data_IF_785539634469
#
_entry.id   IF_785539634469
#
_cell.length_a   1.000
_cell.length_b   1.000
_cell.length_c   1.000
_cell.angle_alpha   90.00
_cell.angle_beta   90.00
_cell.angle_gamma   90.00
#
_symmetry.space_group_name_H-M   'P 1'
#
loop_
_entity.id
_entity.type
_entity.pdbx_description
1 polymer ?
#
# COMPACT_ATOMS: atom_id res chain seq x y z
N UNK A 1 -11.81 11.81 -26.28
CA UNK A 1 -11.70 10.94 -25.09
C UNK A 1 -11.77 11.54 -24.16
N UNK A 2 -12.42 11.41 -22.82
CA UNK A 2 -12.92 12.49 -21.93
C UNK A 2 -11.76 11.68 -20.57
N UNK A 3 -11.48 12.70 -20.02
CA UNK A 3 -10.16 13.05 -18.62
C UNK A 3 -11.86 13.14 -17.66
N UNK A 4 -10.72 12.42 -16.56
CA UNK A 4 -11.35 12.76 -15.00
C UNK A 4 -11.96 13.94 -14.17
N UNK A 5 -12.64 14.41 -14.19
CA UNK A 5 -13.07 15.55 -13.39
C UNK A 5 -14.44 16.25 -14.68
N UNK A 6 -14.31 15.71 -15.98
CA UNK A 6 -15.15 16.11 -16.92
C UNK A 6 -16.81 15.64 -16.90
N UNK A 7 -17.15 16.46 -17.28
CA UNK A 7 -19.10 16.16 -17.47
C UNK A 7 -19.41 15.90 -18.88
N UNK A 8 -19.47 14.22 -18.66
CA UNK A 8 -19.59 13.74 -19.96
C UNK A 8 -20.72 14.21 -20.79
N UNK A 9 -21.99 14.49 -20.13
CA UNK A 9 -23.28 14.30 -19.95
C UNK A 9 -24.30 14.47 -19.30
N UNK A 10 -25.57 13.82 -19.59
CA UNK A 10 -26.84 14.35 -18.34
C UNK A 10 -27.24 12.66 -18.66
N UNK A 11 -27.54 12.45 -17.55
CA UNK A 11 -28.71 11.20 -17.76
C UNK A 11 -29.84 11.33 -18.44
N UNK A 12 -30.12 10.47 -19.28
CA UNK A 12 -31.93 10.42 -19.82
C UNK A 12 -32.63 10.92 -19.39
N UNK A 13 -33.98 11.95 -19.80
CA UNK A 13 -35.17 12.80 -18.71
C UNK A 13 -34.63 13.27 -17.47
N UNK A 14 -33.18 13.60 -17.00
CA UNK A 14 -33.12 14.02 -16.03
C UNK A 14 -31.86 14.87 -15.85
N UNK A 15 -31.63 15.74 -14.76
CA UNK A 15 -30.40 17.26 -14.70
C UNK A 15 -29.37 16.14 -14.14
N UNK A 16 -29.30 14.80 -13.81
CA UNK A 16 -27.92 14.64 -13.37
C UNK A 16 -26.87 14.60 -14.09
N UNK A 17 -26.18 15.34 -13.90
CA UNK A 17 -24.77 15.17 -14.30
C UNK A 17 -24.06 13.89 -14.68
N UNK A 18 -23.78 13.29 -15.81
CA UNK A 18 -22.74 12.22 -15.63
C UNK A 18 -21.17 12.23 -15.50
N UNK A 19 -20.40 12.51 -14.95
CA UNK A 19 -19.22 12.65 -14.61
C UNK A 19 -18.18 11.73 -14.94
N UNK A 20 -17.42 12.04 -15.54
CA UNK A 20 -16.06 10.81 -15.35
C UNK A 20 -15.24 11.13 -14.57
N UNK A 21 -15.03 9.93 -13.64
CA UNK A 21 -14.15 9.82 -12.36
C UNK A 21 -12.67 9.19 -12.68
N UNK A 22 -12.18 9.03 -11.60
CA UNK A 22 -10.91 7.90 -12.11
C UNK A 22 -10.86 6.28 -12.49
N UNK A 23 -11.05 5.74 -13.47
CA UNK A 23 -11.19 4.92 -14.15
C UNK A 23 -10.99 3.34 -13.17
N UNK A 24 -9.61 4.31 -12.82
CA UNK A 24 -9.16 2.72 -12.00
C UNK A 24 -8.93 3.67 -10.25
N UNK A 25 -9.71 2.94 -9.63
CA UNK A 25 -10.03 2.91 -8.13
C UNK A 25 -9.03 3.42 -7.09
N UNK A 26 -7.75 2.82 -7.75
CA UNK A 26 -6.76 3.79 -6.58
C UNK A 26 -6.05 5.01 -7.40
N UNK A 27 -6.70 5.52 -8.45
CA UNK A 27 -6.16 7.17 -9.17
C UNK A 27 -7.53 7.89 -7.79
N UNK A 28 -8.70 7.42 -7.89
CA UNK A 28 -9.19 8.32 -6.87
C UNK A 28 -8.76 8.10 -5.42
N UNK A 29 -8.30 7.16 -5.34
CA UNK A 29 -7.63 6.54 -3.62
C UNK A 29 -6.51 8.09 -3.65
N UNK A 30 -5.91 7.70 -4.33
CA UNK A 30 -4.49 8.70 -5.06
C UNK A 30 -4.95 10.00 -4.98
N UNK A 31 -6.16 10.42 -5.53
CA UNK A 31 -6.51 11.78 -5.12
C UNK A 31 -7.27 12.23 -4.04
N UNK A 32 -6.88 11.58 -3.29
CA UNK A 32 -7.86 11.95 -1.40
C UNK A 32 -6.27 11.64 -0.68
N UNK A 33 -5.36 11.47 -0.88
CA UNK A 33 -4.26 11.04 -0.18
C UNK A 33 -4.19 12.98 0.15
N UNK A 34 -3.63 13.23 1.38
CA UNK A 34 -4.14 14.41 2.50
C UNK A 34 -2.22 14.82 2.11
N UNK A 35 -1.48 15.34 1.35
CA UNK A 35 -0.45 15.61 1.14
C UNK A 35 -0.33 17.16 1.30
N UNK A 36 0.75 17.40 1.48
CA UNK A 36 0.76 19.10 2.06
C UNK A 36 1.87 19.11 0.64
N UNK A 37 2.77 18.53 0.13
CA UNK A 37 4.04 18.67 -0.75
C UNK A 37 3.09 17.62 -2.57
N UNK A 38 3.40 18.46 -3.25
CA UNK A 38 3.47 17.60 -4.58
C UNK A 38 4.42 16.17 -4.52
N UNK A 39 5.11 16.26 -3.90
CA UNK A 39 6.26 15.23 -3.80
C UNK A 39 5.92 14.52 -3.14
N UNK A 40 5.26 13.26 -2.71
CA UNK A 40 5.07 12.39 -1.93
C UNK A 40 4.58 10.48 -2.01
N UNK A 41 5.21 9.69 -1.37
CA UNK A 41 5.00 8.19 -1.84
C UNK A 41 3.43 8.13 -0.97
N UNK A 42 3.12 7.17 -1.48
CA UNK A 42 1.94 6.54 -1.34
C UNK A 42 2.07 5.28 -1.14
N UNK A 43 1.28 4.78 -0.22
CA UNK A 43 0.65 2.68 -0.65
C UNK A 43 -1.09 3.28 -0.56
N UNK A 44 -1.62 2.76 -1.59
CA UNK A 44 -2.73 2.20 -1.62
C UNK A 44 -3.00 0.73 -0.91
N UNK A 45 -3.18 0.60 0.07
CA UNK A 45 -3.18 -0.70 0.85
C UNK A 45 -4.29 -1.25 0.68
N UNK A 46 -4.79 -2.22 0.71
CA UNK A 46 -6.00 -3.31 0.69
C UNK A 46 -5.40 -4.78 0.77
N UNK A 47 -6.37 -5.74 -0.25
CA UNK A 47 -5.34 -6.70 -0.41
C UNK A 47 -4.46 -7.00 -1.34
N UNK A 48 -4.67 -5.89 -2.28
CA UNK A 48 -2.70 -5.55 -2.79
C UNK A 48 -2.59 -4.27 -2.36
N UNK A 49 -1.44 -3.63 -2.17
CA UNK A 49 -0.87 -2.33 -1.68
C UNK A 49 -0.04 -2.32 -3.54
N UNK A 50 -0.75 -1.04 -3.26
CA UNK A 50 -0.41 -0.14 -5.23
C UNK A 50 0.70 1.22 -4.11
N UNK A 51 2.05 0.61 -4.68
CA UNK A 51 3.09 1.90 -3.58
C UNK A 51 4.13 2.39 -4.71
N UNK A 52 3.29 4.03 -4.64
CA UNK A 52 3.98 4.86 -5.63
C UNK A 52 3.99 5.74 -5.67
N UNK A 53 4.46 6.53 -6.38
CA UNK A 53 4.04 8.18 -6.35
C UNK A 53 3.21 8.96 -7.56
N UNK A 54 3.00 10.44 -7.85
CA UNK A 54 2.48 11.16 -8.62
C UNK A 54 3.77 12.02 -9.10
N UNK A 55 3.90 12.19 -10.65
CA UNK A 55 4.49 12.77 -11.37
C UNK A 55 3.90 13.39 -13.00
N UNK A 56 4.53 14.24 -13.29
CA UNK A 56 3.86 14.68 -14.52
C UNK A 56 4.05 14.02 -15.73
N UNK A 57 5.31 12.83 -15.80
CA UNK A 57 5.48 12.25 -16.82
C UNK A 57 6.13 10.89 -16.08
N UNK A 58 5.78 9.89 -17.65
CA UNK A 58 5.86 8.58 -17.16
C UNK A 58 7.40 8.52 -17.20
N UNK A 59 7.83 7.55 -16.20
CA UNK A 59 9.29 6.32 -16.07
C UNK A 59 8.98 5.26 -17.42
N UNK A 60 9.98 5.14 -18.23
CA UNK A 60 9.88 4.43 -19.09
C UNK A 60 11.27 3.82 -19.11
N UNK A 61 11.96 4.01 -18.14
CA UNK A 61 13.01 2.90 -18.47
C UNK A 61 13.13 1.58 -18.30
N UNK A 62 14.43 1.08 -18.97
CA UNK A 62 15.05 0.14 -18.73
C UNK A 62 14.93 -0.80 -17.10
N UNK A 63 15.49 0.07 -16.44
CA UNK A 63 15.44 0.58 -15.25
C UNK A 63 14.14 -0.30 -14.42
N UNK A 64 12.84 0.85 -14.52
CA UNK A 64 11.63 0.81 -14.33
C UNK A 64 10.90 -0.21 -14.71
N UNK A 65 11.12 -1.15 -15.92
CA UNK A 65 10.55 -2.11 -16.19
C UNK A 65 11.11 -3.15 -15.80
N UNK A 66 12.63 -3.29 -14.93
CA UNK A 66 13.65 -4.49 -14.75
C UNK A 66 13.21 -4.59 -12.88
N UNK A 67 12.37 -3.33 -12.45
CA UNK A 67 11.94 -3.21 -11.21
C UNK A 67 10.60 -3.69 -10.98
N UNK A 68 9.83 -4.09 -12.17
CA UNK A 68 8.25 -3.63 -12.08
C UNK A 68 7.31 -3.24 -11.75
N UNK A 69 8.21 -1.25 -12.16
CA UNK A 69 7.07 -0.16 -11.95
C UNK A 69 6.55 -0.17 -13.00
N UNK A 70 4.95 0.10 -13.00
CA UNK A 70 4.14 0.66 -14.14
C UNK A 70 3.98 2.08 -13.76
N UNK A 71 2.92 2.52 -15.21
CA UNK A 71 2.66 3.93 -15.28
C UNK A 71 1.21 3.60 -15.28
N UNK A 72 0.31 4.41 -14.74
CA UNK A 72 -0.83 4.27 -14.52
C UNK A 72 -1.51 5.66 -14.42
N UNK A 73 -2.51 6.61 -15.63
CA UNK A 73 -3.50 7.28 -15.21
C UNK A 73 -3.68 7.66 -13.80
N UNK A 74 -3.37 8.92 -13.50
CA UNK A 74 -3.76 9.75 -12.38
C UNK A 74 -4.69 10.87 -12.68
N UNK A 75 -5.44 11.34 -11.78
CA UNK A 75 -6.15 12.48 -11.70
C UNK A 75 -5.55 13.79 -12.55
N UNK A 76 -5.89 14.86 -13.28
CA UNK A 76 -5.54 15.62 -13.97
C UNK A 76 -4.15 16.13 -14.96
N UNK A 77 -4.25 14.41 -15.52
CA UNK A 77 -3.28 14.54 -16.55
C UNK A 77 -2.34 13.33 -15.49
N UNK A 78 -1.86 13.59 -14.22
CA UNK A 78 -0.71 13.10 -13.61
C UNK A 78 -0.54 11.53 -14.36
N UNK A 79 0.44 11.30 -13.98
CA UNK A 79 1.19 9.82 -14.27
C UNK A 79 1.32 9.24 -12.77
N UNK A 80 0.92 8.06 -11.76
CA UNK A 80 1.08 7.01 -11.22
C UNK A 80 2.14 6.48 -11.39
N UNK A 81 3.35 6.68 -10.62
CA UNK A 81 4.36 5.83 -11.03
C UNK A 81 4.18 4.56 -9.87
N UNK A 82 3.80 3.18 -10.20
CA UNK A 82 3.46 2.87 -8.84
C UNK A 82 3.99 1.09 -9.19
N UNK A 83 4.16 0.34 -8.09
CA UNK A 83 4.79 -1.02 -7.79
C UNK A 83 3.49 -1.78 -6.95
N UNK A 84 2.71 -2.78 -7.93
CA UNK A 84 2.14 -3.61 -6.90
C UNK A 84 3.04 -4.88 -6.23
N UNK A 85 2.25 -4.60 -4.57
CA UNK A 85 2.72 -6.14 -3.96
C UNK A 85 2.05 -6.01 -3.36
N UNK A 86 2.12 -8.00 -3.11
CA UNK A 86 1.20 -8.49 -2.46
C UNK A 86 0.86 -7.86 -0.80
N UNK A 87 -0.19 -7.66 -0.98
CA UNK A 87 -0.24 -6.37 0.48
C UNK A 87 -1.01 -7.60 1.58
N UNK A 88 -2.19 -7.04 1.70
CA UNK A 88 -3.16 -7.97 3.11
C UNK A 88 -3.96 -9.04 2.32
N UNK A 89 -3.71 -9.63 1.48
CA UNK A 89 -4.00 -11.02 1.03
C UNK A 89 -3.50 -11.96 1.58
N UNK A 90 -2.38 -12.06 2.21
CA UNK A 90 -1.93 -13.00 2.77
C UNK A 90 -2.19 -13.15 4.13
N UNK A 91 -2.13 -12.11 4.93
CA UNK A 91 -3.41 -11.78 5.94
C UNK A 91 -4.50 -12.15 5.86
N UNK A 92 -4.88 -12.06 4.73
CA UNK A 92 -6.50 -12.11 4.76
C UNK A 92 -6.59 -13.80 4.46
N UNK A 93 -5.65 -14.51 3.44
CA UNK A 93 -5.73 -16.05 3.48
C UNK A 93 -5.58 -16.15 4.64
N UNK A 94 -4.67 -15.81 5.55
CA UNK A 94 -3.89 -16.65 7.00
C UNK A 94 -5.24 -16.88 7.74
N UNK A 95 -6.00 -15.31 8.11
CA UNK A 95 -7.28 -15.35 8.83
C UNK A 95 -8.38 -16.20 8.48
N UNK A 96 -8.44 -16.16 6.93
CA UNK A 96 -9.56 -17.61 6.66
C UNK A 96 -9.17 -18.88 6.94
N UNK A 97 -7.60 -19.61 6.46
CA UNK A 97 -7.39 -20.88 6.83
C UNK A 97 -7.59 -21.05 8.30
N UNK A 98 -7.09 -19.85 9.41
CA UNK A 98 -7.22 -20.15 10.62
C UNK A 98 -9.22 -20.40 10.66
N UNK A 99 -9.73 -19.65 10.25
CA UNK A 99 -11.12 -19.94 10.73
C UNK A 99 -11.72 -20.79 9.85
N UNK A 100 -11.30 -21.45 8.77
CA UNK A 100 -11.54 -23.30 8.56
C UNK A 100 -11.22 -24.11 9.38
N UNK A 101 -10.02 -23.50 10.72
CA UNK A 101 -9.78 -24.40 11.22
C UNK A 101 -10.52 -24.21 13.02
N UNK A 102 -11.40 -23.70 12.33
CA UNK A 102 -12.47 -23.29 13.71
C UNK A 102 -12.19 -22.45 14.59
N UNK A 103 -11.27 -21.47 14.41
CA UNK A 103 -10.16 -20.38 15.04
C UNK A 103 -10.42 -18.68 14.16
N UNK A 104 -11.77 -18.01 15.16
CA UNK A 104 -11.68 -17.40 14.62
C UNK A 104 -11.19 -16.04 15.57
N UNK A 105 -10.82 -15.31 14.28
CA UNK A 105 -9.83 -14.13 14.84
C UNK A 105 -9.84 -13.05 14.19
N UNK A 106 -9.76 -11.87 14.94
CA UNK A 106 -10.19 -10.36 13.79
C UNK A 106 -8.64 -9.98 13.84
N UNK A 107 -8.38 -8.42 12.40
CA UNK A 107 -7.19 -8.37 12.05
C UNK A 107 -6.62 -7.51 13.04
N UNK A 108 -7.29 -7.03 14.56
CA UNK A 108 -6.50 -6.46 15.16
C UNK A 108 -5.49 -7.10 16.46
N UNK A 109 -6.54 -8.65 16.44
CA UNK A 109 -6.06 -9.63 17.27
C UNK A 109 -4.84 -10.27 16.52
N UNK A 110 -4.93 -10.76 14.95
CA UNK A 110 -3.66 -10.98 14.64
C UNK A 110 -2.44 -9.86 14.88
N UNK A 111 -2.70 -8.78 14.98
CA UNK A 111 -1.92 -7.93 14.62
C UNK A 111 -1.16 -7.55 16.31
N UNK A 112 -2.03 -8.48 17.23
CA UNK A 112 -1.54 -8.26 18.47
C UNK A 112 -0.66 -9.58 18.75
N UNK A 113 -0.99 -10.92 18.27
CA UNK A 113 -0.82 -11.91 18.28
C UNK A 113 0.85 -11.33 17.94
N UNK A 114 1.36 -11.01 16.56
CA UNK A 114 2.50 -10.87 16.05
C UNK A 114 3.17 -9.75 16.66
N UNK A 115 2.48 -8.59 17.56
CA UNK A 115 3.52 -8.06 18.05
C UNK A 115 4.06 -8.39 19.46
N UNK A 116 3.40 -9.53 20.01
CA UNK A 116 4.05 -10.30 21.10
C UNK A 116 4.88 -11.31 20.20
N UNK A 117 4.79 -11.74 19.55
CA UNK A 117 5.80 -12.73 18.87
C UNK A 117 7.03 -12.47 18.41
N UNK A 118 8.32 -13.11 18.69
CA UNK A 118 9.69 -12.43 17.32
C UNK A 118 9.77 -14.00 16.66
N UNK A 119 10.25 -13.36 15.28
CA UNK A 119 10.49 -14.68 14.24
C UNK A 119 11.55 -14.15 13.80
N UNK A 120 12.48 -15.20 13.53
CA UNK A 120 14.13 -14.39 12.77
C UNK A 120 14.10 -14.65 11.56
N UNK A 121 12.77 -15.48 10.62
CA UNK A 121 12.82 -15.69 9.44
C UNK A 121 11.92 -14.47 8.34
N UNK A 122 12.22 -14.16 7.42
CA UNK A 122 11.21 -13.52 6.33
C UNK A 122 10.90 -13.99 5.43
N UNK A 123 9.82 -13.59 4.14
CA UNK A 123 9.25 -14.25 3.17
C UNK A 123 9.51 -13.26 2.00
N UNK A 124 9.45 -13.47 0.81
CA UNK A 124 9.22 -12.17 -0.52
C UNK A 124 7.54 -12.52 -0.29
N UNK A 125 6.53 -11.40 0.32
CA UNK A 125 5.31 -11.58 -0.25
C UNK A 125 5.08 -11.70 -2.20
N UNK A 126 5.65 -11.14 -2.70
CA UNK A 126 5.71 -11.62 -3.90
C UNK A 126 5.80 -12.79 -4.78
N UNK A 127 6.43 -13.78 -3.80
CA UNK A 127 6.67 -15.09 -4.42
C UNK A 127 5.10 -15.84 -4.84
N UNK A 128 5.34 -16.18 -6.12
CA UNK A 128 4.17 -17.26 -6.61
C UNK A 128 3.39 -17.93 -5.90
N UNK A 129 3.98 -19.01 -4.74
CA UNK A 129 3.72 -19.74 -3.65
C UNK A 129 2.55 -19.04 -2.39
N UNK A 130 2.36 -17.59 -2.32
CA UNK A 130 1.78 -16.80 -1.73
C UNK A 130 0.23 -16.33 -2.86
N UNK A 131 0.34 -16.29 -4.14
CA UNK A 131 -0.64 -15.58 -5.00
C UNK A 131 -1.83 -16.77 -5.07
N UNK A 132 -2.05 -17.94 -4.76
CA UNK A 132 -2.90 -18.25 -5.03
C UNK A 132 -4.01 -18.89 -3.58
N UNK A 133 -5.27 -18.99 -3.37
CA UNK A 133 -5.88 -19.49 -2.57
C UNK A 133 -5.37 -21.14 -1.84
N UNK A 134 -4.81 -20.84 -0.77
CA UNK A 134 -4.38 -22.44 0.22
C UNK A 134 -4.22 -22.39 1.60
N UNK A 135 -3.23 -23.10 1.86
CA UNK A 135 -2.94 -22.77 3.41
C UNK A 135 -1.45 -22.01 3.45
N UNK A 136 -1.49 -21.00 3.67
CA UNK A 136 -1.21 -19.95 3.98
C UNK A 136 0.21 -20.62 4.84
N UNK A 137 -0.45 -20.83 6.14
CA UNK A 137 0.60 -21.17 6.85
C UNK A 137 2.10 -22.35 6.61
N UNK A 138 0.77 -23.52 5.76
CA UNK A 138 1.93 -24.48 4.98
C UNK A 138 3.22 -23.90 4.00
N UNK A 139 2.17 -22.65 2.67
CA UNK A 139 3.39 -22.16 2.01
C UNK A 139 4.17 -21.38 3.16
N UNK A 140 4.13 -21.00 4.04
CA UNK A 140 4.95 -20.23 5.08
C UNK A 140 6.47 -20.91 5.23
N UNK A 141 5.63 -21.79 5.69
CA UNK A 141 6.97 -23.20 6.25
C UNK A 141 7.32 -23.95 5.08
N UNK A 142 6.65 -24.25 3.91
CA UNK A 142 7.45 -24.31 2.90
C UNK A 142 8.76 -23.46 2.29
N UNK A 143 8.40 -22.24 2.14
CA UNK A 143 9.30 -21.15 1.95
C UNK A 143 10.57 -21.26 2.43
N UNK A 144 9.88 -20.83 4.11
CA UNK A 144 11.07 -20.99 4.33
C UNK A 144 12.26 -22.48 4.67
N UNK A 145 11.38 -23.53 4.81
CA UNK A 145 12.43 -24.80 4.58
C UNK A 145 13.14 -24.56 3.11
N UNK A 146 12.28 -24.15 1.97
CA UNK A 146 13.12 -23.88 0.79
C UNK A 146 14.46 -22.71 0.45
N UNK A 147 14.03 -21.79 1.20
CA UNK A 147 15.36 -20.86 1.82
C UNK A 147 16.28 -20.89 2.59
N UNK A 148 16.59 -22.40 3.40
CA UNK A 148 17.11 -22.96 4.40
C UNK A 148 16.95 -21.98 5.66
N UNK A 149 15.36 -21.22 5.92
CA UNK A 149 15.10 -20.11 6.94
C UNK A 149 15.08 -21.01 8.43
N UNK A 150 14.69 -20.85 9.80
CA UNK A 150 14.48 -21.65 11.07
C UNK A 150 12.45 -21.66 10.41
N UNK A 151 11.96 -22.82 10.92
CA UNK A 151 10.80 -22.82 10.62
C UNK A 151 10.08 -22.27 12.02
N UNK A 152 8.97 -21.18 11.72
CA UNK A 152 7.94 -20.95 12.86
C UNK A 152 7.59 -21.34 13.64
N UNK A 153 7.26 -21.46 14.76
CA UNK A 153 6.98 -22.91 16.00
C UNK A 153 5.39 -22.45 16.14
N UNK A 154 5.11 -21.39 15.84
CA UNK A 154 3.77 -20.90 16.17
C UNK A 154 2.84 -20.07 14.89
N UNK A 155 1.57 -19.97 15.12
CA UNK A 155 0.82 -19.35 14.20
C UNK A 155 0.83 -17.40 14.71
N UNK A 156 1.56 -17.11 15.50
CA UNK A 156 2.09 -15.59 15.98
C UNK A 156 3.34 -15.35 15.52
N UNK A 157 4.15 -16.49 15.66
CA UNK A 157 5.58 -16.59 14.69
C UNK A 157 5.40 -15.96 13.26
N UNK A 158 4.19 -17.08 12.45
CA UNK A 158 3.54 -16.86 10.91
C UNK A 158 3.30 -15.28 11.11
N UNK A 159 2.54 -14.85 11.83
CA UNK A 159 1.90 -13.57 11.64
C UNK A 159 2.96 -12.82 11.75
N UNK A 160 3.59 -12.79 12.90
CA UNK A 160 5.02 -11.80 12.85
C UNK A 160 5.58 -12.00 11.54
N UNK A 161 6.54 -12.83 11.18
CA UNK A 161 7.29 -12.76 10.05
C UNK A 161 6.43 -12.30 8.46
N UNK A 162 4.93 -12.45 8.44
CA UNK A 162 4.64 -11.45 7.20
C UNK A 162 4.54 -9.64 7.43
N UNK A 163 4.20 -10.08 8.71
CA UNK A 163 4.22 -8.27 9.05
C UNK A 163 5.73 -7.96 8.96
N UNK A 164 6.68 -8.67 9.31
CA UNK A 164 7.79 -7.95 8.64
C UNK A 164 8.18 -8.11 7.89
N UNK A 165 7.63 -8.99 6.83
CA UNK A 165 7.94 -9.15 5.17
C UNK A 165 7.30 -8.19 4.68
N UNK A 166 6.31 -7.54 4.96
CA UNK A 166 5.69 -6.69 4.43
C UNK A 166 6.18 -5.51 4.47
N UNK A 167 6.46 -4.84 5.87
CA UNK A 167 7.38 -3.83 5.86
C UNK A 167 8.64 -3.92 5.02
N UNK A 168 9.43 -4.85 4.81
CA UNK A 168 10.40 -4.66 4.44
C UNK A 168 10.36 -4.99 2.53
N UNK A 169 9.08 -5.17 2.59
CA UNK A 169 8.71 -5.22 0.86
C UNK A 169 8.27 -3.48 0.35
N UNK A 170 7.89 -2.52 1.69
CA UNK A 170 7.50 -1.40 1.40
C UNK A 170 9.01 -0.41 1.52
N UNK A 171 9.86 -0.50 2.17
CA UNK A 171 11.04 -0.48 2.36
C UNK A 171 11.82 -0.52 1.01
N UNK A 172 11.93 -2.07 0.20
CA UNK A 172 12.69 -2.25 -1.02
C UNK A 172 12.31 -1.09 -2.10
N UNK A 173 10.84 -1.33 -1.85
CA UNK A 173 9.83 -0.48 -2.99
C UNK A 173 10.15 0.58 -2.89
N UNK A 174 10.35 1.66 -1.80
CA UNK A 174 10.67 3.01 -1.82
C UNK A 174 12.36 3.49 -2.19
N UNK A 175 13.00 2.61 -2.04
CA UNK A 175 14.43 2.77 -2.60
C UNK A 175 14.41 2.70 -4.20
N UNK A 176 13.66 1.54 -4.48
CA UNK A 176 13.70 1.29 -5.81
C UNK A 176 13.09 2.32 -6.45
N UNK A 177 11.99 3.19 -5.99
CA UNK A 177 11.31 4.13 -6.25
C UNK A 177 12.52 5.41 -6.31
N UNK A 178 12.48 5.98 -4.97
CA UNK A 178 13.67 7.43 -5.19
C UNK A 178 15.10 6.63 -6.00
N UNK A 179 15.24 5.85 -6.12
CA UNK A 179 16.25 5.20 -6.92
C UNK A 179 15.99 6.18 -8.57
N UNK A 180 14.50 5.26 -8.76
CA UNK A 180 14.02 5.57 -10.63
C UNK A 180 13.44 7.22 -10.34
N UNK A 181 13.55 7.79 -9.34
CA UNK A 181 12.91 8.97 -9.70
C UNK A 181 14.34 9.95 -9.04
N UNK A 182 14.66 9.77 -8.39
CA UNK A 182 16.05 10.97 -8.00
C UNK A 182 15.56 11.81 -7.07
N UNK A 183 14.58 11.86 -6.19
CA UNK A 183 13.69 12.24 -5.48
C UNK A 183 13.78 11.40 -4.20
N UNK A 184 13.85 12.16 -2.94
CA UNK A 184 13.70 11.55 -1.47
C UNK A 184 12.39 11.70 -0.83
N UNK A 185 11.74 10.84 -0.48
CA UNK A 185 10.70 11.01 -0.17
C UNK A 185 10.41 10.74 1.61
N UNK A 186 10.27 12.12 1.90
CA UNK A 186 9.88 12.30 4.28
C UNK A 186 8.74 11.45 4.61
N UNK A 187 7.52 11.79 3.97
CA UNK A 187 6.75 10.84 4.45
C UNK A 187 6.07 9.95 3.35
N UNK A 188 5.30 8.67 3.72
CA UNK A 188 4.89 8.06 3.28
C UNK A 188 3.45 8.05 3.29
N UNK A 189 2.34 8.42 2.44
CA UNK A 189 0.91 8.38 2.97
C UNK A 189 0.60 6.57 2.95
N UNK A 190 -0.17 6.10 4.06
CA UNK A 190 -0.94 4.90 3.50
C UNK A 190 -2.60 4.91 3.94
N UNK A 191 -2.97 4.79 3.13
CA UNK A 191 -4.41 5.26 2.38
C UNK A 191 -5.03 3.73 2.38
N UNK A 192 -6.63 3.75 2.14
CA UNK A 192 -7.62 2.27 2.28
C UNK A 192 -7.58 1.25 3.31
N UNK A 193 -8.03 0.55 3.25
CA UNK A 193 -8.47 -0.53 3.99
C UNK A 193 -6.88 -0.88 5.05
N UNK A 194 -6.09 -1.12 4.73
CA UNK A 194 -4.66 -1.05 5.40
C UNK A 194 -4.10 0.00 6.54
N UNK A 195 -4.84 1.13 6.40
CA UNK A 195 -4.15 2.31 7.46
C UNK A 195 -4.60 1.86 8.53
N UNK A 196 -5.82 1.25 8.81
CA UNK A 196 -6.36 0.75 9.90
C UNK A 196 -5.39 -0.47 10.36
N UNK A 197 -4.43 -0.69 9.80
CA UNK A 197 -3.50 -1.48 10.87
C UNK A 197 -2.50 -0.64 11.22
N UNK A 198 -2.24 -0.23 12.87
CA UNK A 198 -1.49 0.33 13.34
C UNK A 198 -0.12 -0.21 13.30
N UNK A 199 -0.01 -1.75 13.86
CA UNK A 199 1.43 -2.67 13.74
C UNK A 199 2.14 -2.26 12.51
N UNK A 200 1.14 -3.03 10.90
CA UNK A 200 1.94 -2.58 10.00
C UNK A 200 2.70 -1.26 9.77
N UNK A 201 1.61 -0.13 10.21
CA UNK A 201 2.05 1.17 10.04
C UNK A 201 3.43 1.36 10.79
N UNK A 202 3.34 1.26 11.99
CA UNK A 202 4.32 1.27 12.75
C UNK A 202 5.49 0.30 12.02
N UNK A 203 5.56 -0.70 11.80
CA UNK A 203 6.79 -1.13 11.68
C UNK A 203 7.30 -0.40 9.90
N UNK A 204 6.61 -0.36 9.15
CA UNK A 204 6.48 0.59 8.00
C UNK A 204 7.65 2.21 8.04
N UNK A 205 7.17 2.65 9.45
CA UNK A 205 7.91 3.78 9.39
C UNK A 205 9.03 3.20 9.97
N UNK A 206 9.40 2.16 11.19
CA UNK A 206 10.40 1.93 11.35
C UNK A 206 11.45 1.10 10.57
N UNK A 207 11.01 0.77 9.61
CA UNK A 207 11.54 0.11 8.47
C UNK A 207 12.38 1.31 7.18
N UNK A 208 11.68 1.77 7.27
CA UNK A 208 11.89 2.90 5.78
C UNK A 208 12.58 4.21 6.51
N UNK A 209 12.51 4.59 7.63
CA UNK A 209 12.93 5.36 8.50
C UNK A 209 12.08 6.92 7.98
N UNK A 210 10.58 6.56 7.62
CA UNK A 210 10.02 7.62 7.32
C UNK A 210 8.88 7.79 7.95
N UNK A 211 8.68 9.49 8.65
CA UNK A 211 7.18 9.06 8.51
C UNK A 211 6.13 8.78 8.11
N UNK A 212 5.11 7.60 8.38
CA UNK A 212 4.10 7.37 8.49
C UNK A 212 2.64 8.11 8.64
N UNK A 213 2.26 8.07 7.34
CA UNK A 213 0.56 9.43 7.84
C UNK A 213 -0.61 8.26 6.77
N UNK A 214 -1.34 8.09 7.97
CA UNK A 214 -2.48 6.62 7.68
C UNK A 214 -3.88 7.94 7.51
N UNK A 215 -4.42 7.10 6.50
CA UNK A 215 -6.05 7.58 5.77
C UNK A 215 -6.08 8.83 4.83
N UNK A 216 -7.05 8.51 4.31
CA UNK A 216 -8.49 7.66 4.30
C UNK A 216 -8.57 6.35 4.27
N UNK A 217 -9.43 6.16 5.36
CA UNK A 217 -9.85 4.21 5.08
C UNK A 217 -10.51 4.61 3.61
N UNK A 218 -11.80 5.00 3.60
CA UNK A 218 -12.45 4.80 2.33
C UNK A 218 -11.87 5.63 1.75
N UNK A 219 -10.22 5.70 1.14
CA UNK A 219 -9.85 6.66 0.22
C UNK A 219 -10.34 6.58 -1.44
N UNK A 220 -10.92 5.72 -1.88
CA UNK A 220 -10.97 5.35 -3.23
C UNK A 220 -12.56 6.68 -3.50
N UNK A 221 -13.62 6.13 -2.15
CA UNK A 221 -14.88 6.99 -2.46
C UNK A 221 -14.67 8.40 -2.13
N UNK A 222 -13.94 8.51 -1.27
CA UNK A 222 -13.74 9.74 -1.26
C UNK A 222 -13.12 10.57 -2.05
N UNK A 223 -11.96 10.23 -2.71
CA UNK A 223 -11.49 10.93 -4.21
C UNK A 223 -12.67 10.44 -5.27
N UNK A 224 -13.40 9.72 -5.31
CA UNK A 224 -14.53 9.69 -6.23
C UNK A 224 -15.22 10.68 -5.85
N UNK A 225 -15.69 11.14 -5.02
CA UNK A 225 -17.01 12.47 -4.83
C UNK A 225 -15.60 13.76 -4.53
N UNK A 226 -14.24 13.59 -4.18
CA UNK A 226 -13.84 15.22 -4.51
C UNK A 226 -14.27 15.20 -5.98
N UNK A 227 -13.58 14.41 -7.13
CA UNK A 227 -13.30 14.46 -8.58
C UNK A 227 -14.76 15.11 -9.17
N UNK A 228 -15.44 14.83 -8.31
CA UNK A 228 -17.25 14.99 -9.04
C UNK A 228 -17.48 16.51 -8.29
N UNK A 229 -16.91 16.42 -7.40
CA UNK A 229 -17.23 18.05 -6.85
C UNK A 229 -16.36 19.10 -6.98
N UNK A 230 -15.28 18.66 -7.55
CA UNK A 230 -14.57 19.38 -8.88
C UNK A 230 -14.87 19.50 -10.34
N UNK A 231 -15.28 18.53 -11.00
CA UNK A 231 -16.63 18.54 -12.20
C UNK A 231 -17.70 19.50 -11.88
N UNK A 232 -18.13 19.78 -10.60
CA UNK A 232 -19.52 20.54 -10.40
C UNK A 232 -19.07 21.87 -9.74
N UNK A 233 -17.62 22.31 -10.15
CA UNK A 233 -17.22 23.34 -9.45
C UNK A 233 -17.21 23.40 -7.98
N UNK A 234 -17.67 23.29 -7.13
CA UNK A 234 -18.68 23.27 -5.26
C UNK A 234 -16.72 23.08 -5.18
N UNK A 235 -15.32 22.63 -5.68
CA UNK A 235 -14.12 22.22 -5.52
C UNK A 235 -13.18 22.98 -6.68
N UNK A 236 -12.32 23.91 -6.52
CA UNK A 236 -11.88 24.57 -6.84
C UNK A 236 -10.40 23.40 -7.85
N UNK A 237 -9.68 22.71 -6.97
CA UNK A 237 -9.21 22.23 -7.92
C UNK A 237 -8.61 20.77 -6.54
N UNK A 238 -7.21 20.37 -6.74
CA UNK A 238 -7.02 19.15 -6.14
C UNK A 238 -6.47 19.31 -4.90
N UNK A 239 -5.50 20.51 -4.74
CA UNK A 239 -5.01 21.34 -3.42
C UNK A 239 -6.14 21.41 -2.49
N UNK A 240 -7.15 21.97 -3.01
CA UNK A 240 -7.85 22.48 -2.06
C UNK A 240 -9.03 20.95 -1.48
N UNK A 241 -9.32 20.16 -2.54
CA UNK A 241 -9.25 18.84 -2.09
C UNK A 241 -9.00 18.39 -1.25
N UNK A 242 -7.50 18.06 -1.44
CA UNK A 242 -6.96 17.68 -0.59
C UNK A 242 -6.28 18.08 0.98
N UNK A 243 -6.33 19.74 0.87
CA UNK A 243 -7.29 19.99 2.33
C UNK A 243 -8.11 20.12 2.77
N UNK A 244 -9.20 19.90 2.18
CA UNK A 244 -10.21 19.24 2.64
C UNK A 244 -10.15 17.87 3.08
N UNK A 245 -9.80 16.92 2.61
CA UNK A 245 -9.44 15.68 3.19
C UNK A 245 -8.95 15.52 4.66
N UNK A 246 -7.85 16.48 4.41
CA UNK A 246 -6.83 16.46 5.58
C UNK A 246 -7.53 17.31 7.03
N UNK A 247 -8.57 18.28 6.74
CA UNK A 247 -9.34 19.38 7.77
C UNK A 247 -10.20 18.06 8.06
N UNK A 248 -10.91 17.33 7.80
CA UNK A 248 -11.67 16.40 7.86
C UNK A 248 -11.28 14.88 8.20
N UNK A 249 -10.45 14.37 7.73
CA UNK A 249 -10.39 12.51 8.16
C UNK A 249 -9.39 12.72 9.52
N UNK A 250 -9.55 11.62 10.14
CA UNK A 250 -9.01 11.32 10.87
C UNK A 250 -7.39 10.51 10.68
N UNK A 251 -6.27 11.45 10.64
CA UNK A 251 -5.14 10.73 10.39
C UNK A 251 -4.59 10.22 11.61
N UNK A 252 -3.58 9.25 11.38
CA UNK A 252 -2.60 9.04 12.58
C UNK A 252 -1.37 9.36 12.21
N UNK A 253 -0.42 9.36 12.53
CA UNK A 253 1.14 9.77 12.35
C UNK A 253 2.23 8.74 13.23
N UNK A 254 3.08 8.16 12.84
CA UNK A 254 3.75 7.24 13.13
C UNK A 254 5.19 7.45 12.62
N UNK A 255 6.39 7.72 13.44
CA UNK A 255 7.64 7.87 13.28
C UNK A 255 8.31 6.64 13.67
N UNK A 256 9.54 6.45 13.03
CA UNK A 256 10.46 5.61 13.28
C UNK A 256 10.98 5.80 14.25
N UNK A 257 11.41 4.33 14.93
CA UNK A 257 11.97 4.44 16.27
C UNK A 257 13.26 4.00 15.84
N UNK A 258 14.27 4.69 16.70
CA UNK A 258 15.68 4.91 15.89
C UNK A 258 16.63 3.10 15.78
N UNK A 259 15.97 1.91 16.80
CA UNK A 259 16.99 1.08 16.66
C UNK A 259 15.85 -0.30 16.04
N UNK A 260 15.47 -0.41 14.96
CA UNK A 260 14.44 -0.93 14.54
C UNK A 260 15.28 -2.43 14.03
N UNK A 261 15.29 -3.66 14.45
CA UNK A 261 15.99 -4.72 14.37
C UNK A 261 15.81 -5.23 13.12
N UNK A 262 14.73 -4.71 12.16
CA UNK A 262 14.07 -5.26 10.86
C UNK A 262 15.49 -4.73 10.07
N UNK A 263 16.38 -3.68 10.26
CA UNK A 263 16.82 -3.41 9.33
C UNK A 263 18.45 -4.29 9.02
N UNK A 264 18.54 -5.22 10.14
CA UNK A 264 19.35 -6.41 10.33
C UNK A 264 18.92 -7.38 8.75
N UNK A 265 17.68 -7.99 8.75
CA UNK A 265 16.94 -8.66 7.93
C UNK A 265 16.77 -8.17 6.67
N UNK A 266 16.59 -6.72 6.24
CA UNK A 266 16.89 -6.19 5.34
C UNK A 266 17.82 -6.72 3.94
N UNK A 267 18.91 -7.07 4.55
CA UNK A 267 20.14 -7.81 3.18
C UNK A 267 19.55 -9.26 2.84
N UNK A 268 19.29 -9.90 4.07
CA UNK A 268 18.37 -11.36 3.29
C UNK A 268 17.54 -11.30 2.72
N UNK A 269 16.39 -9.83 2.84
CA UNK A 269 15.02 -9.61 2.17
C UNK A 269 15.52 -9.67 0.34
N UNK A 270 16.58 -8.20 0.75
CA UNK A 270 17.07 -8.03 -1.04
C UNK A 270 17.69 -9.39 -2.05
N UNK A 271 18.48 -10.09 -1.10
CA UNK A 271 18.76 -11.42 -1.47
C UNK A 271 17.62 -12.70 -1.88
N UNK A 272 16.46 -12.60 -1.63
CA UNK A 272 15.30 -13.38 -1.54
C UNK A 272 14.67 -12.84 -2.40
N UNK A 273 14.66 -11.56 -2.78
CA UNK A 273 14.17 -10.74 -3.75
C UNK A 273 14.20 -10.09 -5.42
N UNK A 274 16.09 -10.43 -5.59
CA UNK A 274 17.02 -10.34 -6.21
C UNK A 274 17.26 -11.42 -7.47
N UNK A 275 17.38 -12.55 -6.92
CA UNK A 275 17.65 -13.64 -7.08
C UNK A 275 16.32 -14.68 -8.38
N UNK A 276 15.32 -13.52 -8.58
CA UNK A 276 14.27 -13.92 -9.46
C UNK A 276 13.85 -13.21 -10.96
#
# INVERSE_FOLDING_TARGET
MIYPGEIYGRIVSTDIPLIAVCTHDTASAVASVPADKDKFAYVSSGTWSLFGTERSRPETSPEAMAMNFTNEIGFGGTIRLLKNIMGLWILQEFRRNLAGKGKKIEFPEMAALARGARCEGIINPDDAMFMSHGDIAAAVDAYMSATGQPLPSDDAQRLRLIYESLALAYKNTLQKLEKLTGESYDVLHIVGGGSRDEFLSQLTADTTGRTVVTGPTEATATGNALVQLMALGEISDLAAARAIVKANVKTKLYVANDDSPLNEKFTLFQQLTEDK
#
